data_IF_968846742670
#
_entry.id   IF_968846742670
#
_cell.length_a   1.000
_cell.length_b   1.000
_cell.length_c   1.000
_cell.angle_alpha   90.00
_cell.angle_beta   90.00
_cell.angle_gamma   90.00
#
_symmetry.space_group_name_H-M   'P 1'
#
loop_
_entity.id
_entity.type
_entity.pdbx_description
1 polymer ?
#
# COMPACT_ATOMS: atom_id res chain seq x y z
N UNK A 1 -0.22 20.55 -6.28
CA UNK A 1 -0.89 19.46 -5.63
C UNK A 1 -2.39 19.59 -5.28
N UNK A 2 -3.22 19.41 -5.36
CA UNK A 2 -4.62 19.63 -4.56
C UNK A 2 -4.29 19.74 -2.98
N UNK A 3 -4.60 20.69 -2.29
CA UNK A 3 -4.29 20.80 -1.31
C UNK A 3 -4.96 19.82 0.16
N UNK A 4 -5.50 18.54 -0.12
CA UNK A 4 -6.09 17.26 0.61
C UNK A 4 -5.19 16.01 0.26
N UNK A 5 -4.21 16.14 -0.24
CA UNK A 5 -3.39 15.21 -0.74
C UNK A 5 -2.37 14.39 -0.01
N UNK A 6 -2.32 13.48 1.33
CA UNK A 6 -1.26 13.25 1.90
C UNK A 6 -0.79 11.70 1.42
N UNK A 7 0.52 12.08 1.30
CA UNK A 7 1.94 11.02 1.21
C UNK A 7 2.45 10.88 2.35
N UNK A 8 2.30 9.41 2.62
CA UNK A 8 3.80 8.74 3.88
C UNK A 8 3.41 7.39 3.56
N UNK A 9 4.72 6.65 4.49
CA UNK A 9 4.87 5.99 5.05
C UNK A 9 3.61 4.73 5.48
N UNK A 10 3.24 3.67 4.84
CA UNK A 10 2.28 2.83 5.47
C UNK A 10 2.65 2.30 6.73
N UNK A 11 1.53 2.41 7.51
CA UNK A 11 1.34 1.43 8.85
C UNK A 11 1.02 0.03 8.73
N UNK A 12 0.84 -1.29 9.70
CA UNK A 12 0.13 -2.12 9.34
C UNK A 12 -1.41 -1.94 9.56
N UNK A 13 -2.69 -1.19 9.63
CA UNK A 13 -3.31 -0.86 9.95
C UNK A 13 -3.98 -0.19 7.99
N UNK A 14 -3.09 0.22 7.48
CA UNK A 14 -3.54 0.57 6.13
C UNK A 14 -3.73 -0.81 5.26
N UNK A 15 -3.58 -2.08 5.56
CA UNK A 15 -3.79 -3.11 4.93
C UNK A 15 -5.36 -3.62 4.77
N UNK A 16 -6.22 -3.59 5.72
CA UNK A 16 -7.72 -3.77 5.64
C UNK A 16 -7.92 -3.11 4.41
N UNK A 17 -7.82 -1.34 4.79
CA UNK A 17 -7.66 -0.49 3.85
C UNK A 17 -7.20 -0.88 2.18
N UNK A 18 -6.57 -1.77 2.10
CA UNK A 18 -5.89 -1.48 0.93
C UNK A 18 -6.86 -2.55 0.76
N UNK A 19 -7.30 -4.14 0.81
CA UNK A 19 -7.90 -4.86 0.50
C UNK A 19 -9.21 -4.31 0.42
N UNK A 20 -10.11 -3.75 1.25
CA UNK A 20 -11.16 -3.06 0.89
C UNK A 20 -11.00 -1.97 -0.71
N UNK A 21 -9.70 -1.39 -1.29
CA UNK A 21 -10.05 -1.20 -2.29
C UNK A 21 -9.93 -1.78 -3.49
N UNK A 22 -8.80 -3.10 -3.33
CA UNK A 22 -8.38 -4.03 -4.30
C UNK A 22 -9.75 -4.61 -5.68
N UNK A 23 -10.78 -4.60 -5.36
CA UNK A 23 -11.89 -5.06 -5.79
C UNK A 23 -12.22 -4.09 -6.48
N UNK A 24 -12.59 -2.74 -6.31
CA UNK A 24 -13.03 -2.02 -7.37
C UNK A 24 -11.92 -1.21 -7.63
N UNK A 25 -10.77 -1.30 -7.73
CA UNK A 25 -9.70 -1.08 -8.56
C UNK A 25 -9.06 -1.91 -9.68
N UNK A 26 -9.56 -3.34 -9.66
CA UNK A 26 -9.38 -4.19 -10.25
C UNK A 26 -10.56 -4.88 -11.33
N UNK A 27 -11.66 -3.74 -11.41
CA UNK A 27 -12.81 -4.12 -12.17
C UNK A 27 -13.59 -5.21 -11.76
N UNK A 28 -13.80 -5.59 -10.57
CA UNK A 28 -14.68 -6.71 -9.67
C UNK A 28 -13.72 -7.80 -9.02
N UNK A 29 -12.11 -7.92 -9.71
CA UNK A 29 -11.34 -9.14 -9.53
C UNK A 29 -11.06 -8.96 -7.99
N UNK A 30 -11.04 -9.65 -7.10
CA UNK A 30 -10.43 -10.13 -6.10
C UNK A 30 -9.18 -10.58 -6.10
N UNK A 31 -8.00 -9.60 -5.94
CA UNK A 31 -6.55 -9.96 -5.93
C UNK A 31 -5.82 -9.53 -4.28
N UNK A 32 -6.60 -9.33 -3.61
CA UNK A 32 -6.74 -8.86 -1.99
C UNK A 32 -5.36 -10.12 -1.23
N UNK A 33 -5.26 -11.23 -2.16
CA UNK A 33 -4.26 -11.96 -1.61
C UNK A 33 -3.26 -12.07 -2.02
N UNK A 34 -2.99 -10.84 -3.19
CA UNK A 34 -1.76 -10.50 -3.95
C UNK A 34 -1.40 -9.14 -2.93
N UNK A 35 -2.19 -8.81 -2.06
CA UNK A 35 -1.78 -8.01 -0.49
C UNK A 35 -1.70 -8.04 0.63
N UNK A 36 -0.43 -9.06 0.65
CA UNK A 36 -0.12 -9.64 2.23
C UNK A 36 0.60 -8.36 3.52
N UNK A 37 -0.34 -8.85 4.53
CA UNK A 37 0.09 -7.64 5.50
C UNK A 37 1.88 -7.69 5.49
N UNK A 38 2.68 -8.72 5.42
CA UNK A 38 4.03 -8.79 5.29
C UNK A 38 4.44 -6.95 4.75
N UNK A 39 3.38 -6.72 3.47
CA UNK A 39 4.09 -5.38 3.03
C UNK A 39 4.74 -4.31 3.50
N UNK A 40 3.29 -3.94 4.59
CA UNK A 40 3.16 -2.99 5.59
C UNK A 40 3.51 -3.48 7.02
N UNK A 41 4.06 -4.24 7.07
CA UNK A 41 5.15 -5.06 8.26
C UNK A 41 6.49 -4.40 8.10
N UNK A 42 7.14 -4.84 6.76
CA UNK A 42 8.72 -5.47 6.72
C UNK A 42 8.96 -4.47 6.12
N UNK A 43 7.93 -3.64 4.71
CA UNK A 43 8.16 -3.03 3.50
C UNK A 43 7.66 -1.64 4.01
N UNK A 44 7.45 -1.55 5.18
CA UNK A 44 6.83 0.17 5.27
C UNK A 44 7.51 1.47 4.68
N UNK A 45 8.90 1.33 5.25
CA UNK A 45 9.98 2.50 5.04
C UNK A 45 10.13 2.48 3.75
N UNK A 46 9.69 1.39 2.69
CA UNK A 46 10.52 2.08 0.97
C UNK A 46 8.96 1.34 0.41
N UNK A 47 7.54 1.80 1.04
CA UNK A 47 5.95 1.83 0.55
C UNK A 47 5.74 3.10 0.52
N UNK A 48 4.78 2.80 -0.13
CA UNK A 48 3.94 4.66 0.24
C UNK A 48 2.46 4.34 0.17
N UNK A 49 1.49 5.46 1.22
CA UNK A 49 0.15 5.30 0.71
C UNK A 49 -0.09 6.85 0.69
N UNK A 50 -1.13 7.32 -0.39
CA UNK A 50 -1.74 8.35 -0.55
C UNK A 50 -2.95 8.67 0.01
N UNK A 51 -3.51 9.65 0.58
CA UNK A 51 -4.60 9.88 1.82
C UNK A 51 -5.02 11.10 0.38
N UNK A 52 -6.72 10.86 0.89
CA UNK A 52 -7.20 12.30 0.45
C UNK A 52 -8.49 12.17 1.62
N UNK A 53 -9.18 13.09 2.05
CA UNK A 53 -9.84 13.19 2.80
C UNK A 53 -9.81 12.02 4.06
N UNK A 54 -9.03 11.17 4.19
CA UNK A 54 -8.82 9.95 5.22
C UNK A 54 -9.45 8.83 4.13
N UNK A 55 -9.20 9.01 3.07
CA UNK A 55 -9.23 7.58 1.64
C UNK A 55 -8.05 7.28 1.42
N UNK A 56 -7.96 6.31 0.89
CA UNK A 56 -6.77 5.65 0.56
C UNK A 56 -7.25 5.61 -0.89
N UNK A 57 -6.03 6.36 -1.61
CA UNK A 57 -6.70 6.56 -3.28
C UNK A 57 -5.72 6.04 -4.19
N UNK A 58 -4.56 5.96 -3.09
CA UNK A 58 -3.46 4.77 -3.79
C UNK A 58 -2.56 4.40 -3.37
N UNK A 59 -1.49 3.10 -3.77
CA UNK A 59 -0.33 2.61 -2.63
C UNK A 59 0.55 2.20 -3.50
N UNK A 60 1.58 2.45 -3.09
CA UNK A 60 2.66 1.76 -3.49
C UNK A 60 3.87 0.50 -2.61
N UNK A 61 3.76 -0.06 -3.06
CA UNK A 61 4.52 -0.98 -2.29
C UNK A 61 5.89 -1.47 -3.15
N UNK A 62 7.45 -1.42 -2.44
CA UNK A 62 8.62 -1.58 -2.82
C UNK A 62 9.21 -2.07 -1.60
N UNK A 63 10.23 -3.23 -2.40
CA UNK A 63 11.45 -3.91 -1.60
C UNK A 63 12.77 -3.81 -2.35
N UNK A 64 13.48 -3.53 -1.23
CA UNK A 64 15.25 -4.29 -1.88
C UNK A 64 15.37 -5.52 -2.02
N UNK A 65 15.74 -6.00 -2.96
CA UNK A 65 16.35 -7.20 -2.96
C UNK A 65 17.93 -7.64 -2.40
N UNK A 66 18.16 -9.24 -1.90
CA UNK A 66 19.12 -8.90 -0.88
C UNK A 66 20.37 -8.43 -1.89
N UNK A 67 21.52 -8.10 -1.25
CA UNK A 67 22.70 -7.97 -2.45
C UNK A 67 23.11 -9.80 -2.52
N UNK A 68 23.63 -9.95 -3.27
CA UNK A 68 23.52 -11.23 -3.77
C UNK A 68 25.40 -11.36 -3.38
N UNK A 69 25.40 -11.80 -1.69
CA UNK A 69 26.99 -12.24 -1.43
C UNK A 69 27.75 -11.54 -0.23
N UNK A 70 27.04 -11.15 0.88
CA UNK A 70 27.71 -11.12 2.23
C UNK A 70 28.00 -12.41 3.02
#
# INVERSE_FOLDING_TARGET
MPADIRIRNPTPENQPRGIGVIKAWWDGRDLSHMLPRLFFVHFCDTSFVMERESELVAFLVGFFLPEPGR
#
